data_IF_033984602471
#
_entry.id   IF_033984602471
#
_cell.length_a   1.000
_cell.length_b   1.000
_cell.length_c   1.000
_cell.angle_alpha   90.00
_cell.angle_beta   90.00
_cell.angle_gamma   90.00
#
_symmetry.space_group_name_H-M   'P 1'
#
loop_
_entity.id
_entity.type
_entity.pdbx_description
1 polymer ?
#
# COMPACT_ATOMS: atom_id res chain seq x y z
N UNK A 1 9.62 90.84 21.77
CA UNK A 1 8.67 91.17 20.59
C UNK A 1 8.84 89.58 19.36
N UNK A 2 7.99 89.34 18.73
CA UNK A 2 8.35 88.38 18.00
C UNK A 2 9.04 87.35 17.50
N UNK A 3 8.59 85.78 17.21
CA UNK A 3 7.61 85.39 16.47
C UNK A 3 7.80 83.97 16.20
N UNK A 4 6.49 83.30 16.38
CA UNK A 4 6.44 81.92 16.11
C UNK A 4 7.07 81.32 14.71
N UNK A 5 7.65 80.55 15.15
CA UNK A 5 7.87 79.41 13.56
C UNK A 5 7.83 77.98 13.73
N UNK A 6 6.78 77.19 13.35
CA UNK A 6 6.54 75.52 13.47
C UNK A 6 8.00 75.16 12.75
N UNK A 7 8.45 74.03 13.58
CA UNK A 7 8.69 72.87 12.57
C UNK A 7 8.39 71.47 12.84
N UNK A 8 8.23 70.90 12.03
CA UNK A 8 7.29 69.20 12.61
C UNK A 8 8.85 68.49 12.79
N UNK A 9 8.10 67.82 13.24
CA UNK A 9 8.60 65.99 13.69
C UNK A 9 9.90 65.71 12.90
N UNK A 10 11.02 64.93 13.28
CA UNK A 10 11.99 64.23 12.46
C UNK A 10 11.16 63.34 12.19
N UNK A 11 11.71 62.61 10.63
CA UNK A 11 11.23 61.10 9.91
C UNK A 11 11.86 60.26 11.47
N UNK A 12 11.24 58.80 11.19
CA UNK A 12 11.71 57.77 12.02
C UNK A 12 12.49 56.86 10.94
N UNK A 13 13.32 56.56 12.03
CA UNK A 13 14.44 55.18 10.96
C UNK A 13 13.88 54.23 11.13
N UNK A 14 13.71 53.59 9.72
CA UNK A 14 13.68 52.37 9.24
C UNK A 14 14.38 51.46 10.12
N UNK A 15 13.54 50.41 10.75
CA UNK A 15 13.94 49.07 11.65
C UNK A 15 14.21 48.21 10.04
N UNK A 16 15.45 47.06 10.45
CA UNK A 16 15.21 46.16 9.24
C UNK A 16 14.40 44.91 8.91
N UNK A 17 13.91 44.41 8.01
CA UNK A 17 12.90 43.46 7.12
C UNK A 17 13.23 42.42 8.51
N UNK A 18 12.46 41.67 8.62
CA UNK A 18 12.52 40.00 9.49
C UNK A 18 12.74 38.75 8.31
N UNK A 19 13.47 38.07 8.32
CA UNK A 19 13.53 37.66 7.43
C UNK A 19 12.51 36.63 7.03
N UNK A 20 12.61 36.09 5.51
CA UNK A 20 11.21 35.76 4.64
C UNK A 20 11.44 33.84 5.68
N UNK A 21 10.56 33.71 6.29
CA UNK A 21 9.81 32.41 6.31
C UNK A 21 9.54 31.68 5.42
N UNK A 22 10.02 30.28 6.08
CA UNK A 22 9.95 29.31 4.49
C UNK A 22 8.14 28.80 5.08
N UNK A 23 6.85 28.55 3.78
CA UNK A 23 5.70 28.10 4.33
C UNK A 23 5.16 26.69 4.78
N UNK A 24 6.41 26.05 4.61
CA UNK A 24 6.29 24.18 4.58
C UNK A 24 6.48 23.90 6.27
N UNK A 25 7.62 24.92 6.93
CA UNK A 25 7.50 24.72 8.54
C UNK A 25 6.12 24.85 9.14
N UNK A 26 4.97 25.53 8.89
CA UNK A 26 4.27 25.83 9.92
C UNK A 26 2.82 24.96 10.16
N UNK A 27 2.77 23.95 9.37
CA UNK A 27 1.27 23.08 9.80
C UNK A 27 1.22 21.51 10.62
N UNK A 28 2.61 21.47 11.25
CA UNK A 28 2.56 20.28 12.05
C UNK A 28 2.42 20.41 13.51
N UNK A 29 2.57 21.92 14.02
CA UNK A 29 2.47 22.47 15.49
C UNK A 29 0.88 23.32 15.64
N UNK A 30 -0.46 23.04 15.75
CA UNK A 30 -1.38 23.65 16.79
C UNK A 30 -2.61 22.78 16.48
N UNK A 31 -3.02 21.91 17.44
CA UNK A 31 -4.30 21.93 17.73
C UNK A 31 -4.68 20.73 19.01
N UNK A 32 -4.35 21.39 20.76
CA UNK A 32 -4.64 21.05 21.91
C UNK A 32 -5.01 22.04 22.13
N UNK A 33 -6.08 21.93 22.84
CA UNK A 33 -7.10 23.23 23.78
C UNK A 33 -7.33 24.23 23.24
N UNK A 34 -8.35 24.97 23.57
CA UNK A 34 -9.00 24.67 24.94
C UNK A 34 -10.35 25.23 24.55
N UNK A 35 -11.71 24.07 24.62
CA UNK A 35 -12.83 24.22 25.43
C UNK A 35 -13.83 25.52 25.34
N UNK A 36 -15.00 25.76 25.42
CA UNK A 36 -16.21 25.05 25.55
C UNK A 36 -17.36 26.20 24.70
N UNK A 37 -18.99 26.11 24.71
CA UNK A 37 -19.89 24.97 25.51
C UNK A 37 -21.40 25.01 25.13
N UNK A 38 -22.48 23.63 25.34
CA UNK A 38 -23.72 24.04 25.33
C UNK A 38 -24.38 23.45 24.04
N UNK A 39 -25.34 22.53 24.31
CA UNK A 39 -25.70 21.93 25.51
C UNK A 39 -26.75 20.71 25.20
N UNK A 40 -26.30 19.09 25.65
CA UNK A 40 -26.94 18.64 26.21
C UNK A 40 -28.11 18.30 24.93
N UNK A 41 -27.89 16.76 24.56
CA UNK A 41 -28.67 15.34 25.27
C UNK A 41 -27.83 14.12 25.09
N UNK A 42 -27.05 13.04 26.23
CA UNK A 42 -26.80 11.69 26.53
C UNK A 42 -27.58 11.33 26.61
N UNK A 43 -27.70 9.72 26.66
CA UNK A 43 -28.13 8.14 27.36
C UNK A 43 -27.41 7.46 26.52
N UNK A 44 -26.68 6.53 26.75
CA UNK A 44 -26.20 5.04 26.80
C UNK A 44 -26.41 4.47 25.59
N UNK A 45 -25.31 3.88 24.82
CA UNK A 45 -25.23 2.23 24.61
C UNK A 45 -23.63 2.15 25.22
N UNK A 46 -23.40 1.50 25.74
CA UNK A 46 -22.27 0.48 26.13
C UNK A 46 -22.30 -0.43 27.28
N UNK A 47 -22.83 -1.66 26.54
CA UNK A 47 -22.57 -2.66 27.24
C UNK A 47 -23.51 -3.86 26.57
N UNK A 48 -22.31 -4.33 25.68
CA UNK A 48 -22.68 -5.92 24.76
C UNK A 48 -21.80 -6.67 24.10
N UNK A 49 -20.14 -6.23 24.94
CA UNK A 49 -19.33 -7.71 25.00
C UNK A 49 -19.45 -7.24 26.32
N UNK A 50 -18.93 -9.03 27.46
CA UNK A 50 -19.29 -8.84 28.82
C UNK A 50 -17.68 -8.47 29.03
N UNK A 51 -16.65 -9.08 30.97
CA UNK A 51 -15.68 -8.96 30.93
C UNK A 51 -14.85 -10.13 30.13
N UNK A 52 -14.14 -9.96 29.54
CA UNK A 52 -12.28 -11.47 29.21
C UNK A 52 -12.70 -12.10 30.44
N UNK A 53 -12.95 -13.21 30.47
CA UNK A 53 -12.10 -14.44 31.52
C UNK A 53 -10.30 -13.93 31.01
N UNK A 54 -10.40 -13.96 32.39
CA UNK A 54 -8.88 -13.83 32.51
C UNK A 54 -8.15 -15.55 32.98
N UNK A 55 -8.43 -16.17 31.25
CA UNK A 55 -7.65 -17.84 31.34
C UNK A 55 -6.29 -18.09 30.98
N UNK A 56 -5.82 -18.82 31.98
CA UNK A 56 -4.61 -18.96 32.06
C UNK A 56 -3.92 -19.32 30.97
N UNK A 57 -2.52 -18.83 31.03
CA UNK A 57 -1.42 -19.00 30.05
C UNK A 57 -1.13 -20.79 29.96
N UNK A 58 -0.99 -20.94 28.45
CA UNK A 58 -0.93 -22.53 28.05
C UNK A 58 -1.82 -23.12 27.06
N UNK A 59 -1.97 -22.49 25.89
CA UNK A 59 -2.11 -23.19 24.69
C UNK A 59 -1.76 -22.28 23.35
N UNK A 60 -0.70 -22.43 22.76
CA UNK A 60 -0.80 -22.12 21.26
C UNK A 60 -2.19 -22.77 20.14
N UNK A 61 -3.20 -22.02 19.62
CA UNK A 61 -3.89 -22.43 19.17
C UNK A 61 -3.17 -22.72 17.63
N UNK A 62 -3.34 -24.04 17.26
CA UNK A 62 -3.03 -24.61 16.08
C UNK A 62 -3.67 -23.79 15.13
N UNK A 63 -3.29 -22.55 14.16
CA UNK A 63 -4.01 -22.18 13.12
C UNK A 63 -4.37 -23.52 12.11
N UNK A 64 -5.27 -23.27 10.82
CA UNK A 64 -5.12 -23.98 10.04
C UNK A 64 -3.89 -23.59 9.00
N UNK A 65 -3.75 -24.45 8.28
CA UNK A 65 -2.46 -24.74 7.64
C UNK A 65 -2.58 -23.82 6.20
N UNK A 66 -1.76 -22.49 6.77
CA UNK A 66 -1.73 -21.75 5.31
C UNK A 66 -1.89 -21.99 4.01
N UNK A 67 -2.96 -21.45 3.08
CA UNK A 67 -3.16 -22.06 1.78
C UNK A 67 -1.70 -21.86 0.59
N UNK A 68 -0.62 -22.96 0.97
CA UNK A 68 0.39 -22.76 -0.01
C UNK A 68 1.54 -23.29 0.52
N UNK A 69 1.34 -23.67 1.53
CA UNK A 69 2.29 -25.19 2.87
C UNK A 69 3.18 -24.44 3.44
N UNK A 70 4.26 -25.15 3.89
CA UNK A 70 5.06 -24.84 4.96
C UNK A 70 6.05 -23.64 4.30
N UNK A 71 6.05 -22.36 5.23
CA UNK A 71 7.53 -21.70 4.93
C UNK A 71 8.56 -22.20 4.94
N UNK A 72 8.72 -23.27 5.24
CA UNK A 72 10.12 -24.25 5.30
C UNK A 72 10.14 -24.72 3.72
N UNK A 73 9.67 -24.98 2.96
CA UNK A 73 9.08 -26.21 1.87
C UNK A 73 9.82 -25.53 0.95
N UNK A 74 10.97 -25.08 0.63
CA UNK A 74 11.94 -24.81 -0.59
C UNK A 74 11.43 -23.35 -1.44
N UNK A 75 11.31 -22.49 -0.83
CA UNK A 75 11.23 -21.14 -1.76
C UNK A 75 12.29 -20.36 -1.94
N UNK A 76 13.52 -20.88 -2.80
CA UNK A 76 14.16 -20.66 -3.93
C UNK A 76 14.19 -19.79 -4.60
N UNK A 77 14.24 -18.41 -3.94
CA UNK A 77 14.51 -17.08 -4.99
C UNK A 77 15.19 -17.61 -6.29
N UNK A 78 14.87 -17.39 -7.37
CA UNK A 78 14.79 -17.85 -8.64
C UNK A 78 15.26 -16.28 -9.39
N UNK A 79 16.38 -16.03 -9.66
CA UNK A 79 16.61 -14.46 -10.31
C UNK A 79 15.48 -13.88 -10.96
N UNK A 80 14.89 -12.37 -10.69
CA UNK A 80 13.90 -12.03 -11.27
C UNK A 80 14.42 -11.49 -12.63
N UNK A 81 13.34 -11.69 -13.54
CA UNK A 81 13.03 -10.70 -14.60
C UNK A 81 13.19 -9.42 -14.32
N UNK A 82 14.66 -8.83 -14.35
CA UNK A 82 15.37 -7.21 -13.70
C UNK A 82 14.97 -6.35 -14.95
N UNK A 83 13.58 -6.64 -15.70
CA UNK A 83 13.27 -6.00 -16.75
C UNK A 83 12.24 -4.76 -16.07
N UNK A 84 12.07 -3.53 -16.24
CA UNK A 84 11.35 -2.50 -15.91
C UNK A 84 9.98 -3.06 -16.68
N UNK A 85 8.87 -3.04 -15.60
CA UNK A 85 7.31 -3.06 -17.04
C UNK A 85 6.87 -1.86 -15.93
N UNK A 86 5.86 -1.35 -16.99
CA UNK A 86 5.44 -0.33 -16.84
C UNK A 86 4.06 -0.52 -16.67
N UNK A 87 3.25 -0.86 -15.52
CA UNK A 87 1.79 -1.34 -15.41
C UNK A 87 1.05 -0.35 -15.00
N UNK A 88 1.30 1.26 -15.22
CA UNK A 88 0.53 2.12 -14.96
C UNK A 88 0.23 2.62 -16.66
N UNK A 89 -1.22 2.88 -16.36
CA UNK A 89 -2.31 3.15 -17.54
C UNK A 89 -2.84 4.40 -17.31
N UNK A 90 -3.14 5.65 -18.15
CA UNK A 90 -4.22 6.88 -17.61
C UNK A 90 -5.51 6.72 -18.11
N UNK A 91 -6.58 7.70 -17.61
CA UNK A 91 -7.97 7.42 -18.67
C UNK A 91 -7.70 7.51 -19.86
N UNK A 92 -6.91 8.58 -20.79
CA UNK A 92 -6.87 8.94 -21.74
C UNK A 92 -6.43 7.34 -22.61
N UNK A 93 -5.39 6.86 -21.64
CA UNK A 93 -5.06 5.35 -22.34
C UNK A 93 -6.12 4.51 -22.07
N UNK A 94 -7.27 4.42 -21.39
CA UNK A 94 -8.21 3.63 -21.17
C UNK A 94 -9.57 3.93 -22.48
N UNK A 95 -9.86 5.00 -22.63
CA UNK A 95 -10.53 5.26 -23.25
C UNK A 95 -10.08 5.17 -24.71
N UNK A 96 -8.83 5.12 -24.95
CA UNK A 96 -8.62 4.60 -26.55
C UNK A 96 -8.62 3.35 -26.66
N UNK A 97 -8.69 2.41 -26.03
CA UNK A 97 -8.69 1.42 -25.99
C UNK A 97 -10.13 0.29 -25.47
N UNK A 98 -10.62 1.13 -24.79
CA UNK A 98 -12.45 0.25 -24.12
C UNK A 98 -12.72 -0.42 -25.49
N UNK A 99 -12.31 -0.34 -26.96
CA UNK A 99 -12.95 -0.77 -28.10
C UNK A 99 -12.53 -2.21 -28.28
N UNK A 100 -11.25 -2.80 -27.92
CA UNK A 100 -10.39 -3.29 -28.74
C UNK A 100 -10.82 -4.87 -28.04
N UNK A 101 -11.22 -6.06 -28.67
CA UNK A 101 -11.27 -7.63 -28.18
C UNK A 101 -10.85 -8.21 -27.26
N UNK A 102 -9.45 -7.82 -27.10
CA UNK A 102 -8.75 -8.31 -25.88
C UNK A 102 -8.74 -7.79 -25.05
N UNK A 103 -9.33 -6.28 -24.62
CA UNK A 103 -8.94 -5.62 -23.15
C UNK A 103 -10.01 -5.88 -22.28
N UNK A 104 -9.91 -6.39 -21.17
CA UNK A 104 -10.75 -6.36 -20.08
C UNK A 104 -10.60 -5.57 -18.77
N UNK A 105 -11.42 -4.42 -18.54
CA UNK A 105 -11.64 -3.72 -17.67
C UNK A 105 -12.27 -4.22 -15.85
N UNK A 106 -11.30 -4.22 -14.73
CA UNK A 106 -12.07 -5.37 -13.99
C UNK A 106 -12.00 -3.79 -12.66
N UNK A 107 -12.71 -3.90 -11.92
CA UNK A 107 -13.15 -3.20 -10.71
C UNK A 107 -12.72 -4.25 -9.65
N UNK A 108 -11.96 -3.54 -8.63
CA UNK A 108 -11.69 -4.40 -7.46
C UNK A 108 -12.33 -4.05 -6.71
N UNK A 109 -13.06 -4.92 -6.19
CA UNK A 109 -14.31 -4.75 -5.20
C UNK A 109 -13.62 -5.00 -3.79
N UNK A 110 -13.50 -4.03 -3.19
CA UNK A 110 -12.52 -3.92 -1.69
C UNK A 110 -13.85 -4.61 -0.81
N UNK A 111 -14.88 -3.98 -0.94
CA UNK A 111 -15.74 -3.78 0.04
C UNK A 111 -17.10 -4.36 -0.21
N UNK A 112 -17.95 -5.40 -0.26
CA UNK A 112 -19.45 -5.66 -0.79
C UNK A 112 -20.44 -4.91 -0.83
N UNK A 113 -20.52 -4.35 -2.74
CA UNK A 113 -21.28 -3.36 -2.97
C UNK A 113 -20.93 -2.03 -3.34
N UNK A 114 -19.39 -2.13 -3.40
CA UNK A 114 -18.77 -0.62 -4.16
C UNK A 114 -18.94 -0.78 -5.62
N UNK A 115 -18.68 -1.81 -5.87
CA UNK A 115 -19.19 -2.08 -7.72
C UNK A 115 -20.79 -1.92 -7.90
N UNK A 116 -21.59 -2.46 -7.14
CA UNK A 116 -22.98 -2.11 -7.65
C UNK A 116 -22.99 -0.77 -7.46
N UNK A 117 -22.40 0.12 -6.49
CA UNK A 117 -23.00 1.50 -6.20
C UNK A 117 -22.66 2.32 -7.40
N UNK A 118 -21.37 1.90 -8.21
CA UNK A 118 -20.40 2.65 -9.29
C UNK A 118 -19.04 1.77 -9.99
N UNK A 119 -19.47 1.83 -10.79
CA UNK A 119 -18.17 1.47 -11.52
C UNK A 119 -17.65 1.54 -13.27
N UNK A 120 -16.85 1.45 -13.76
CA UNK A 120 -16.28 1.88 -14.98
C UNK A 120 -17.64 1.47 -15.77
N UNK A 121 -18.25 2.24 -17.06
CA UNK A 121 -19.06 1.61 -17.85
C UNK A 121 -18.40 0.22 -18.90
N UNK A 122 -19.08 -1.09 -18.32
CA UNK A 122 -18.41 -2.59 -19.16
C UNK A 122 -17.97 -2.84 -18.44
N UNK A 123 -17.10 -2.64 -17.18
CA UNK A 123 -15.98 -3.15 -16.44
C UNK A 123 -16.48 -3.87 -15.87
N UNK A 124 -15.56 -5.10 -15.37
CA UNK A 124 -16.24 -6.68 -15.03
C UNK A 124 -15.84 -6.54 -13.24
N UNK A 125 -16.78 -7.09 -12.10
CA UNK A 125 -15.96 -7.19 -11.03
C UNK A 125 -15.06 -8.59 -10.59
N UNK A 126 -14.12 -8.41 -9.75
CA UNK A 126 -13.33 -8.91 -9.20
C UNK A 126 -13.43 -8.58 -7.62
N UNK A 127 -13.67 -9.86 -6.77
CA UNK A 127 -13.50 -9.42 -5.14
C UNK A 127 -12.53 -9.28 -4.73
N UNK A 128 -12.04 -8.64 -4.03
CA UNK A 128 -10.64 -9.00 -3.35
C UNK A 128 -10.47 -10.30 -2.57
N UNK A 129 -11.32 -10.40 -1.74
CA UNK A 129 -11.48 -11.86 -0.99
C UNK A 129 -11.50 -13.19 -2.06
N UNK A 130 -11.95 -12.93 -3.00
CA UNK A 130 -11.76 -14.16 -4.19
C UNK A 130 -9.91 -14.15 -4.49
N UNK A 131 -9.33 -13.85 -3.99
CA UNK A 131 -7.93 -13.72 -4.68
C UNK A 131 -6.82 -13.31 -3.27
N UNK A 132 -7.59 -12.65 -2.12
CA UNK A 132 -6.58 -12.96 -0.96
C UNK A 132 -6.92 -13.78 0.20
N UNK A 133 -6.54 -13.98 0.78
CA UNK A 133 -6.94 -15.03 1.95
C UNK A 133 -6.81 -13.84 3.61
N UNK A 134 -8.01 -13.70 4.28
CA UNK A 134 -8.02 -13.31 5.44
C UNK A 134 -7.19 -13.54 6.27
N UNK A 135 -7.29 -15.14 6.85
CA UNK A 135 -6.67 -16.19 8.10
C UNK A 135 -7.95 -16.09 8.64
N UNK A 136 -7.77 -16.96 9.80
CA UNK A 136 -8.87 -17.42 10.57
C UNK A 136 -9.39 -16.68 11.70
N UNK A 137 -8.62 -15.16 11.23
CA UNK A 137 -8.11 -13.85 12.42
C UNK A 137 -9.28 -12.58 11.42
N UNK A 138 -9.65 -13.07 10.61
CA UNK A 138 -10.41 -12.19 9.72
C UNK A 138 -9.11 -10.68 9.48
N UNK A 139 -8.04 -11.02 9.62
CA UNK A 139 -7.09 -9.65 9.94
C UNK A 139 -5.82 -9.42 8.25
N UNK A 140 -5.66 -10.57 7.98
CA UNK A 140 -4.63 -11.34 7.20
C UNK A 140 -5.11 -10.31 5.28
N UNK A 141 -4.73 -10.63 4.01
CA UNK A 141 -4.83 -10.59 3.15
C UNK A 141 -3.67 -11.35 2.07
N UNK A 142 -2.69 -12.17 3.05
CA UNK A 142 -1.88 -13.18 1.81
C UNK A 142 -2.86 -13.52 1.06
N UNK A 143 -1.72 -14.33 -0.16
CA UNK A 143 -2.01 -14.57 -1.35
C UNK A 143 -3.00 -16.25 -0.95
N UNK A 144 -4.05 -16.30 -2.02
CA UNK A 144 -4.56 -17.64 -2.26
C UNK A 144 -3.65 -18.23 -3.14
N UNK A 145 -4.01 -19.44 -3.31
CA UNK A 145 -3.23 -20.55 -4.23
C UNK A 145 -3.21 -19.79 -5.81
N UNK A 146 -2.69 -20.47 -6.10
CA UNK A 146 -2.28 -20.37 -7.91
C UNK A 146 -3.70 -21.01 -8.67
N UNK A 147 -4.49 -21.65 -8.58
CA UNK A 147 -5.32 -23.07 -8.67
C UNK A 147 -6.74 -21.67 -8.42
N UNK A 148 -6.62 -21.39 -6.78
CA UNK A 148 -7.69 -20.49 -6.27
C UNK A 148 -8.16 -19.60 -7.17
N UNK A 149 -6.57 -18.53 -7.27
CA UNK A 149 -6.46 -17.43 -7.81
C UNK A 149 -7.03 -17.33 -9.14
N UNK A 150 -6.68 -18.63 -9.96
CA UNK A 150 -6.96 -18.39 -11.46
C UNK A 150 -8.44 -18.92 -11.38
N UNK A 151 -8.82 -19.81 -10.84
CA UNK A 151 -10.52 -19.84 -11.03
C UNK A 151 -11.15 -18.52 -10.60
N UNK A 152 -10.67 -17.47 -10.04
CA UNK A 152 -10.90 -15.76 -9.51
C UNK A 152 -10.94 -15.54 -10.87
N UNK A 153 -9.90 -15.47 -11.26
CA UNK A 153 -9.75 -14.82 -12.63
C UNK A 153 -10.82 -14.72 -13.99
N UNK A 154 -10.59 -16.23 -13.94
CA UNK A 154 -11.74 -16.85 -14.96
C UNK A 154 -13.15 -16.33 -14.59
N UNK A 155 -13.39 -16.45 -13.42
CA UNK A 155 -14.53 -16.27 -13.28
C UNK A 155 -15.14 -14.43 -13.63
N UNK A 156 -13.98 -13.86 -13.54
CA UNK A 156 -14.33 -12.62 -14.07
C UNK A 156 -14.03 -12.47 -15.55
N UNK A 157 -14.08 -13.46 -16.03
CA UNK A 157 -13.88 -13.45 -17.79
C UNK A 157 -12.50 -13.48 -18.37
N UNK A 158 -11.92 -13.42 -18.05
CA UNK A 158 -10.22 -12.73 -17.98
C UNK A 158 -9.75 -14.50 -18.85
N UNK A 159 -9.21 -13.73 -20.07
CA UNK A 159 -8.79 -14.68 -20.95
C UNK A 159 -7.41 -15.00 -21.13
N UNK A 160 -7.11 -16.05 -21.82
CA UNK A 160 -5.70 -16.66 -22.27
C UNK A 160 -4.76 -15.50 -22.87
N UNK A 161 -5.49 -14.52 -23.65
CA UNK A 161 -4.96 -13.52 -24.50
C UNK A 161 -5.24 -12.31 -24.02
N UNK A 162 -5.73 -12.17 -22.79
CA UNK A 162 -6.62 -10.49 -22.56
C UNK A 162 -5.36 -9.85 -21.88
N UNK A 163 -5.31 -8.53 -21.98
CA UNK A 163 -4.89 -6.88 -21.73
C UNK A 163 -6.02 -7.10 -20.16
N UNK A 164 -5.35 -6.85 -19.15
CA UNK A 164 -6.37 -6.27 -17.78
C UNK A 164 -5.96 -4.95 -17.06
N UNK A 165 -7.16 -4.17 -17.59
CA UNK A 165 -6.80 -3.17 -16.53
C UNK A 165 -7.93 -2.95 -15.42
N UNK A 166 -6.78 -3.02 -14.18
CA UNK A 166 -7.82 -3.31 -12.57
C UNK A 166 -7.49 -1.58 -11.78
N UNK A 167 -8.44 -1.38 -11.26
CA UNK A 167 -9.00 -0.23 -10.63
C UNK A 167 -9.87 -0.76 -9.49
N UNK A 168 -9.68 0.27 -9.02
CA UNK A 168 -10.75 0.15 -7.38
C UNK A 168 -10.85 1.73 -6.45
N UNK A 169 -11.26 1.51 -5.37
CA UNK A 169 -11.29 3.01 -4.43
C UNK A 169 -10.24 3.00 -3.93
N UNK A 170 -9.16 2.01 -3.64
CA UNK A 170 -8.32 1.70 -2.57
C UNK A 170 -7.05 1.76 -3.36
N UNK A 171 -6.15 2.33 -3.60
CA UNK A 171 -4.54 1.88 -4.17
C UNK A 171 -3.90 0.77 -3.85
N UNK A 172 -3.72 0.62 -2.38
CA UNK A 172 -2.87 -0.28 -1.67
C UNK A 172 -3.76 -1.78 -2.26
N UNK A 173 -5.45 -1.59 -2.07
CA UNK A 173 -5.66 -3.23 -2.61
C UNK A 173 -5.53 -3.41 -3.72
N UNK A 174 -5.74 -2.33 -4.69
CA UNK A 174 -5.69 -2.69 -6.60
C UNK A 174 -3.81 -2.74 -7.16
N UNK A 175 -2.86 -2.07 -5.93
CA UNK A 175 -2.08 -2.94 -6.17
C UNK A 175 -1.37 -4.27 -5.92
N UNK A 176 -2.19 -4.83 -4.65
CA UNK A 176 -2.31 -5.76 -4.56
C UNK A 176 -2.87 -6.91 -5.10
N UNK A 177 -3.95 -6.92 -5.68
CA UNK A 177 -4.23 -7.23 -7.06
C UNK A 177 -3.25 -8.05 -8.01
N UNK A 178 -2.70 -6.33 -8.60
CA UNK A 178 -1.74 -6.47 -9.54
C UNK A 178 -0.53 -7.12 -9.53
N UNK A 179 0.04 -7.21 -7.76
CA UNK A 179 1.04 -8.07 -7.20
C UNK A 179 0.23 -9.68 -7.55
N UNK A 180 -1.05 -9.97 -7.42
CA UNK A 180 -0.67 -11.76 -7.97
C UNK A 180 -1.27 -11.53 -9.29
N UNK A 181 -1.24 -10.61 -9.82
CA UNK A 181 -1.09 -10.90 -11.24
C UNK A 181 0.27 -11.36 -11.87
N UNK A 182 1.35 -10.40 -11.29
CA UNK A 182 2.77 -10.79 -11.64
C UNK A 182 3.08 -11.99 -10.68
N UNK A 183 2.58 -12.38 -9.81
CA UNK A 183 2.66 -13.72 -9.64
C UNK A 183 2.55 -14.98 -10.44
N UNK A 184 1.31 -14.41 -11.12
CA UNK A 184 0.66 -15.59 -12.21
C UNK A 184 1.66 -15.05 -13.43
N UNK A 185 2.52 -14.32 -13.49
CA UNK A 185 3.22 -14.12 -14.50
C UNK A 185 2.93 -13.66 -15.52
N UNK A 186 1.42 -13.03 -15.40
CA UNK A 186 0.78 -11.99 -15.96
C UNK A 186 1.02 -10.42 -15.84
N UNK A 187 2.00 -9.66 -15.22
CA UNK A 187 2.41 -8.16 -14.45
C UNK A 187 2.80 -7.99 -16.33
N UNK A 188 3.15 -8.47 -17.23
CA UNK A 188 3.23 -7.74 -18.28
C UNK A 188 1.64 -7.44 -19.15
N UNK A 189 0.92 -8.01 -19.14
CA UNK A 189 -0.59 -7.91 -19.01
C UNK A 189 -1.68 -7.28 -18.43
N UNK A 190 -1.12 -6.94 -17.44
CA UNK A 190 -1.58 -6.35 -16.34
C UNK A 190 -1.39 -4.94 -15.71
N UNK A 191 -2.33 -3.80 -15.82
CA UNK A 191 -2.14 -2.17 -15.81
C UNK A 191 -2.76 -2.01 -14.75
N UNK A 192 -2.80 -1.12 -13.96
CA UNK A 192 -3.60 -0.37 -13.09
C UNK A 192 -4.16 1.16 -13.91
N UNK A 193 -5.27 1.30 -13.72
CA UNK A 193 -5.78 3.05 -13.98
C UNK A 193 -5.33 3.72 -13.36
N UNK A 194 -4.01 4.37 -13.34
CA UNK A 194 -3.32 6.12 -12.29
C UNK A 194 -4.65 6.44 -12.10
N UNK A 195 -4.70 6.70 -10.81
CA UNK A 195 -5.58 7.85 -10.17
C UNK A 195 -7.18 7.02 -10.32
N UNK A 196 -7.52 6.26 -10.50
CA UNK A 196 -8.57 5.14 -10.28
C UNK A 196 -9.66 5.29 -10.85
N UNK A 197 -11.24 5.18 -10.19
CA UNK A 197 -12.09 5.86 -10.87
C UNK A 197 -12.40 7.48 -10.88
N UNK A 198 -11.37 7.84 -9.78
CA UNK A 198 -11.64 9.44 -9.70
C UNK A 198 -10.95 10.16 -11.06
N UNK A 199 -9.94 9.59 -11.23
CA UNK A 199 -8.95 10.17 -12.37
C UNK A 199 -10.19 9.85 -14.08
N UNK A 200 -10.86 8.58 -13.80
CA UNK A 200 -11.48 8.41 -14.98
C UNK A 200 -12.64 9.03 -15.11
N UNK A 201 -13.20 9.31 -14.22
CA UNK A 201 -14.61 10.62 -14.15
C UNK A 201 -14.05 12.33 -14.25
N UNK A 202 -12.83 12.32 -14.02
CA UNK A 202 -12.16 13.51 -14.22
C UNK A 202 -11.95 13.68 -15.13
N UNK A 203 -11.91 12.55 -16.26
CA UNK A 203 -11.84 12.91 -17.68
C UNK A 203 -12.48 12.81 -18.66
N UNK A 204 -14.02 12.69 -17.75
CA UNK A 204 -15.45 12.12 -18.54
C UNK A 204 -15.84 11.00 -18.94
N UNK A 205 -15.25 10.02 -18.23
CA UNK A 205 -15.12 8.55 -18.04
C UNK A 205 -16.40 8.26 -17.97
N UNK A 206 -17.74 7.42 -18.62
CA UNK A 206 -18.63 6.80 -18.44
C UNK A 206 -18.59 6.00 -17.26
N UNK A 207 -19.66 5.93 -16.48
CA UNK A 207 -20.31 4.97 -15.15
C UNK A 207 -21.35 4.57 -15.81
N UNK A 208 -21.64 3.20 -14.72
CA UNK A 208 -22.80 2.51 -14.92
C UNK A 208 -22.70 1.73 -13.16
N UNK A 209 -23.79 1.21 -12.72
CA UNK A 209 -24.51 0.80 -11.48
C UNK A 209 -25.21 -0.41 -11.40
N UNK A 210 -25.40 -1.24 -10.75
CA UNK A 210 -25.52 -2.68 -10.40
C UNK A 210 -24.88 -3.62 -10.57
N UNK A 211 -25.02 -4.80 -11.23
CA UNK A 211 -24.35 -5.97 -11.63
C UNK A 211 -23.20 -6.13 -12.45
N UNK A 212 -23.72 -5.04 -13.47
CA UNK A 212 -22.86 -4.85 -14.86
C UNK A 212 -23.29 -6.06 -15.93
N UNK A 213 -22.15 -6.09 -16.70
CA UNK A 213 -22.64 -6.79 -18.03
C UNK A 213 -22.50 -8.55 -17.48
N UNK A 214 -23.07 -9.06 -18.42
CA UNK A 214 -23.05 -10.85 -17.92
C UNK A 214 -21.64 -11.63 -17.96
N UNK A 215 -20.88 -12.43 -17.50
CA UNK A 215 -19.21 -12.66 -17.89
C UNK A 215 -19.20 -14.23 -17.81
N UNK A 216 -18.99 -14.51 -19.18
CA UNK A 216 -18.48 -15.75 -19.32
C UNK A 216 -17.33 -16.09 -19.00
N UNK A 217 -17.15 -17.62 -18.31
CA UNK A 217 -15.78 -17.72 -17.76
C UNK A 217 -14.87 -17.94 -18.54
N UNK A 218 -13.20 -17.27 -18.49
CA UNK A 218 -12.27 -16.97 -19.48
C UNK A 218 -11.69 -18.43 -19.58
N UNK A 219 -10.74 -18.35 -19.99
CA UNK A 219 -9.36 -19.50 -20.11
C UNK A 219 -8.09 -19.16 -19.38
N UNK A 220 -7.64 -18.11 -18.57
CA UNK A 220 -6.76 -17.31 -18.46
C UNK A 220 -5.75 -18.77 -17.86
N UNK A 221 -4.34 -18.66 -18.09
CA UNK A 221 -3.63 -19.66 -17.34
C UNK A 221 -2.38 -19.04 -16.88
N UNK A 222 -1.53 -19.32 -15.88
CA UNK A 222 -0.42 -18.75 -15.23
C UNK A 222 0.71 -19.25 -16.35
N UNK A 223 1.84 -17.91 -16.86
CA UNK A 223 2.72 -17.80 -17.29
C UNK A 223 3.99 -18.00 -16.52
N UNK A 224 4.89 -19.43 -16.54
CA UNK A 224 6.02 -19.16 -15.25
C UNK A 224 6.01 -18.36 -14.42
N UNK A 225 5.31 -18.59 -13.29
CA UNK A 225 5.30 -17.62 -11.82
C UNK A 225 6.77 -17.90 -11.67
N UNK A 226 7.26 -16.95 -11.40
CA UNK A 226 8.53 -16.22 -10.77
C UNK A 226 8.12 -15.86 -9.26
N UNK A 227 8.42 -17.01 -8.49
CA UNK A 227 8.20 -17.00 -6.91
C UNK A 227 8.96 -15.53 -6.24
N UNK A 228 8.43 -14.55 -6.40
CA UNK A 228 9.24 -13.53 -5.78
C UNK A 228 8.71 -13.52 -4.39
N UNK A 229 8.44 -14.35 -3.47
CA UNK A 229 7.78 -14.04 -2.07
C UNK A 229 8.89 -14.84 -1.43
N UNK A 230 9.33 -14.20 -0.48
CA UNK A 230 10.39 -14.63 0.28
C UNK A 230 9.51 -14.82 2.20
N UNK A 231 9.99 -15.96 2.84
CA UNK A 231 9.61 -16.34 4.39
C UNK A 231 10.52 -15.66 5.42
N UNK A 232 10.03 -15.39 6.37
CA UNK A 232 10.31 -14.47 7.71
C UNK A 232 11.66 -15.24 7.30
N UNK A 233 11.92 -16.54 7.95
CA UNK A 233 13.36 -17.59 7.88
C UNK A 233 14.29 -17.38 6.53
N UNK A 234 13.71 -16.64 5.30
CA UNK A 234 14.74 -16.58 4.41
C UNK A 234 15.52 -14.74 4.84
N UNK A 235 14.57 -14.28 5.46
CA UNK A 235 15.07 -12.85 5.89
C UNK A 235 15.75 -13.26 7.04
N UNK A 236 15.44 -13.99 8.15
CA UNK A 236 16.56 -14.04 9.19
C UNK A 236 18.11 -14.19 8.73
N UNK A 237 18.27 -15.48 7.91
CA UNK A 237 18.95 -15.63 7.74
C UNK A 237 20.14 -14.65 7.21
N UNK A 238 19.25 -13.31 6.71
CA UNK A 238 20.49 -12.41 5.71
C UNK A 238 20.43 -11.14 6.10
N UNK A 239 19.80 -10.94 7.81
CA UNK A 239 20.07 -9.70 8.41
C UNK A 239 21.40 -9.40 8.74
N UNK A 240 21.54 -8.10 8.22
CA UNK A 240 23.06 -7.64 8.36
C UNK A 240 23.51 -7.70 7.05
N UNK A 241 23.22 -8.59 6.11
CA UNK A 241 23.89 -8.24 4.78
C UNK A 241 23.48 -6.85 4.18
N UNK A 242 25.08 -6.31 3.75
CA UNK A 242 24.87 -5.10 3.19
C UNK A 242 24.41 -4.85 1.33
N UNK A 243 23.79 -5.65 0.75
CA UNK A 243 23.28 -6.05 -0.12
C UNK A 243 21.75 -6.20 0.00
N UNK A 244 21.42 -6.59 0.84
CA UNK A 244 20.00 -6.55 1.11
C UNK A 244 18.94 -5.32 1.76
N UNK A 245 18.07 -5.27 0.83
CA UNK A 245 17.33 -3.61 1.28
C UNK A 245 16.45 -4.50 1.92
N UNK A 246 15.38 -4.61 3.16
CA UNK A 246 14.46 -4.49 3.36
C UNK A 246 13.35 -3.52 3.27
N UNK A 247 11.68 -3.00 2.77
CA UNK A 247 11.42 -1.88 2.45
C UNK A 247 10.34 -1.94 3.60
N UNK A 248 9.95 -1.16 4.41
CA UNK A 248 8.80 -1.36 5.57
C UNK A 248 7.91 -0.10 4.78
N UNK A 249 6.49 -0.67 4.58
CA UNK A 249 5.51 0.68 4.02
C UNK A 249 4.66 0.98 5.22
N UNK A 250 5.18 1.07 6.19
CA UNK A 250 4.01 1.14 7.50
C UNK A 250 4.19 2.71 8.14
N UNK A 251 3.25 3.90 8.59
CA UNK A 251 3.60 5.07 9.28
C UNK A 251 4.33 4.94 10.38
N UNK A 252 5.05 5.94 10.61
CA UNK A 252 6.00 5.97 11.66
C UNK A 252 5.51 5.73 12.85
N UNK A 253 4.40 5.78 13.08
CA UNK A 253 3.76 4.96 14.94
C UNK A 253 3.80 3.39 14.90
N UNK A 254 3.69 2.97 14.02
CA UNK A 254 4.15 1.39 13.67
C UNK A 254 5.22 0.81 13.34
N UNK A 255 6.30 1.50 12.63
CA UNK A 255 7.51 1.86 12.58
C UNK A 255 8.45 1.49 13.56
N UNK A 256 7.86 3.01 14.73
CA UNK A 256 8.63 3.00 15.61
C UNK A 256 8.15 2.48 16.61
N UNK A 257 7.46 1.93 17.00
CA UNK A 257 6.90 0.79 17.98
C UNK A 257 5.83 1.97 18.50
N UNK A 258 5.45 3.42 18.40
CA UNK A 258 4.52 4.16 19.25
C UNK A 258 3.52 3.54 19.57
N UNK A 259 2.89 2.62 18.75
CA UNK A 259 1.43 2.15 18.37
C UNK A 259 1.19 0.95 19.20
N UNK A 260 1.77 0.26 20.02
CA UNK A 260 1.92 -0.66 20.78
C UNK A 260 2.00 -1.99 20.12
N UNK A 261 2.01 -1.89 18.89
CA UNK A 261 2.43 -3.49 18.14
C UNK A 261 1.37 -4.16 18.24
N UNK A 262 0.27 -3.34 17.21
CA UNK A 262 -1.06 -3.72 17.02
C UNK A 262 -1.97 -3.92 18.50
N UNK A 263 -1.74 -3.10 19.46
CA UNK A 263 -2.72 -3.10 20.57
C UNK A 263 -2.37 -4.53 21.88
N UNK A 264 -0.71 -4.73 21.28
CA UNK A 264 -0.11 -6.24 21.90
C UNK A 264 -0.33 -7.64 20.98
N UNK A 265 -0.87 -7.15 20.04
CA UNK A 265 -1.13 -9.00 19.08
C UNK A 265 0.11 -9.01 18.65
N UNK A 266 0.91 -8.22 18.26
CA UNK A 266 2.46 -8.33 17.60
C UNK A 266 3.66 -7.26 18.87
N UNK A 267 4.90 -7.92 18.53
CA UNK A 267 5.53 -7.05 19.08
C UNK A 267 5.83 -5.69 18.31
N UNK A 268 6.19 -4.80 19.26
CA UNK A 268 5.90 -3.42 18.54
C UNK A 268 7.26 -3.03 18.10
N UNK A 269 7.85 -2.39 16.91
CA UNK A 269 8.81 -1.83 15.92
C UNK A 269 8.62 -2.24 14.62
N UNK A 270 9.65 -2.45 14.01
CA UNK A 270 9.87 -3.13 12.82
C UNK A 270 11.39 -4.12 12.67
N UNK A 271 11.30 -4.84 11.52
CA UNK A 271 12.46 -5.63 11.53
C UNK A 271 14.01 -5.00 11.73
N UNK A 272 14.82 -5.77 12.54
CA UNK A 272 15.96 -4.92 12.37
C UNK A 272 17.15 -4.60 11.10
N UNK A 273 17.42 -3.43 10.74
CA UNK A 273 18.31 -2.73 9.52
C UNK A 273 16.76 -2.31 8.58
N UNK A 274 16.01 -2.27 8.94
CA UNK A 274 15.30 -1.90 7.59
C UNK A 274 14.56 -0.53 7.32
N UNK A 275 14.35 -0.26 6.07
CA UNK A 275 13.89 0.50 5.18
C UNK A 275 12.48 1.63 5.67
N UNK A 276 12.23 2.67 6.08
CA UNK A 276 10.75 3.08 6.08
C UNK A 276 10.78 3.93 5.70
N UNK A 277 9.92 3.14 3.92
CA UNK A 277 9.28 3.72 2.73
C UNK A 277 8.29 3.68 3.13
N UNK A 278 7.70 5.03 3.76
CA UNK A 278 5.51 4.68 3.85
C UNK A 278 5.51 5.12 2.70
N UNK A 279 4.53 4.22 2.35
CA UNK A 279 3.92 3.84 1.04
C UNK A 279 3.70 5.43 0.38
N UNK A 280 2.71 6.57 1.03
CA UNK A 280 2.24 7.61 0.51
C UNK A 280 3.37 8.23 -0.26
N UNK A 281 4.41 8.32 0.36
CA UNK A 281 5.49 8.87 -0.69
C UNK A 281 5.98 8.84 -1.85
N UNK A 282 4.96 7.31 -2.12
CA UNK A 282 5.53 7.17 -3.38
C UNK A 282 4.16 8.22 -4.57
N UNK A 283 3.11 8.38 -3.58
CA UNK A 283 1.98 8.98 -3.95
C UNK A 283 1.87 10.28 -4.68
N UNK A 284 0.93 10.97 -5.26
CA UNK A 284 0.37 12.59 -5.49
C UNK A 284 -0.04 12.69 -3.81
N UNK A 285 0.15 13.99 -3.50
CA UNK A 285 -0.25 14.29 -2.35
C UNK A 285 -1.68 14.96 -2.14
N UNK A 286 -2.20 15.45 -3.48
CA UNK A 286 -3.39 15.52 -3.29
C UNK A 286 -4.46 14.52 -4.17
N UNK A 287 -3.86 13.40 -4.66
CA UNK A 287 -4.60 12.24 -4.71
C UNK A 287 -3.55 10.78 -4.18
N UNK A 288 -4.20 10.23 -3.17
CA UNK A 288 -3.44 8.86 -2.98
C UNK A 288 -3.96 7.37 -3.55
N UNK A 289 -4.31 8.07 -5.01
CA UNK A 289 -4.64 6.56 -6.16
C UNK A 289 -3.41 7.03 -7.28
N UNK A 290 -3.03 8.67 -7.31
CA UNK A 290 -2.06 8.49 -7.86
C UNK A 290 -0.56 8.20 -7.95
N UNK A 291 -0.26 7.39 -9.00
CA UNK A 291 1.96 7.22 -8.90
C UNK A 291 2.24 8.72 -8.83
N UNK A 292 3.30 9.01 -8.23
CA UNK A 292 4.20 9.71 -8.69
C UNK A 292 5.01 9.64 -9.86
N UNK A 293 5.44 10.86 -10.91
CA UNK A 293 6.09 10.61 -11.73
C UNK A 293 7.18 9.75 -11.22
N UNK A 294 8.12 8.94 -12.34
CA UNK A 294 8.99 7.62 -12.30
C UNK A 294 9.97 8.53 -11.82
N UNK A 295 10.73 9.57 -12.27
CA UNK A 295 11.86 10.18 -11.69
C UNK A 295 11.61 10.56 -10.37
N UNK A 296 10.57 11.02 -9.76
CA UNK A 296 10.36 10.89 -8.35
C UNK A 296 10.32 9.63 -7.59
N UNK A 297 9.70 8.88 -8.33
CA UNK A 297 9.59 7.17 -7.42
C UNK A 297 10.90 6.84 -7.30
N UNK A 298 12.15 7.18 -8.08
CA UNK A 298 12.96 6.56 -8.06
C UNK A 298 14.16 7.33 -6.93
N UNK A 299 13.95 8.78 -7.19
CA UNK A 299 14.94 9.77 -6.03
C UNK A 299 13.79 9.21 -4.23
N UNK A 300 13.11 8.50 -4.82
CA UNK A 300 12.57 8.54 -3.41
C UNK A 300 13.26 6.76 -2.42
N UNK A 301 13.00 5.67 -3.70
CA UNK A 301 13.75 4.59 -3.45
C UNK A 301 14.86 4.72 -3.32
N UNK A 302 15.91 5.82 -3.72
CA UNK A 302 17.30 6.03 -3.06
C UNK A 302 17.53 6.49 -2.47
N UNK A 303 16.74 7.49 -1.57
CA UNK A 303 17.23 7.89 -0.26
C UNK A 303 16.49 6.75 0.58
N UNK A 304 15.87 5.53 0.39
CA UNK A 304 15.45 4.77 1.60
C UNK A 304 16.82 3.17 1.00
N UNK A 305 17.20 4.22 0.35
CA UNK A 305 18.54 2.60 0.09
C UNK A 305 18.91 1.65 -0.94
N UNK A 306 17.57 1.97 -1.54
CA UNK A 306 17.38 0.76 -2.58
C UNK A 306 17.85 1.31 -4.39
N UNK A 307 18.10 0.25 -4.95
CA UNK A 307 18.60 1.06 -5.92
C UNK A 307 19.66 -0.67 -7.04
N UNK A 308 20.45 -0.37 -7.85
CA UNK A 308 20.86 -1.54 -8.79
C UNK A 308 22.02 -1.81 -7.38
N UNK A 309 22.00 -3.31 -7.81
CA UNK A 309 23.09 -4.31 -7.28
C UNK A 309 22.52 -4.49 -5.58
N UNK A 310 21.46 -4.61 -5.43
CA UNK A 310 21.00 -5.28 -4.28
C UNK A 310 19.86 -6.09 -4.85
N UNK A 311 19.68 -7.00 -3.40
CA UNK A 311 18.25 -7.51 -3.43
C UNK A 311 17.09 -6.81 -2.42
N UNK A 312 16.07 -6.61 -2.92
CA UNK A 312 15.25 -5.59 -1.97
C UNK A 312 14.07 -6.69 -1.67
N UNK A 313 13.45 -6.18 -0.11
CA UNK A 313 12.39 -7.49 0.47
C UNK A 313 11.41 -6.06 0.47
N UNK A 314 9.90 -5.94 0.10
CA UNK A 314 8.90 -4.67 0.78
C UNK A 314 8.13 -5.92 1.44
N UNK A 315 7.91 -5.00 2.86
CA UNK A 315 6.76 -5.57 3.53
C UNK A 315 5.86 -4.76 4.29
N UNK A 316 5.05 -5.03 5.16
CA UNK A 316 3.87 -3.83 6.25
C UNK A 316 3.22 -4.74 6.87
N UNK A 317 1.95 -4.09 7.37
CA UNK A 317 1.61 -5.22 8.22
C UNK A 317 1.06 -6.68 7.52
N UNK A 318 0.34 -6.58 6.58
CA UNK A 318 -0.53 -7.75 5.88
C UNK A 318 -0.50 -7.56 4.08
N UNK A 319 0.64 -6.63 3.76
CA UNK A 319 1.06 -6.96 2.25
C UNK A 319 0.68 -6.10 1.51
N UNK A 320 -0.73 -5.43 2.07
CA UNK A 320 -1.75 -4.28 1.22
C UNK A 320 -0.52 -2.98 1.19
N UNK A 321 0.38 -2.19 1.36
CA UNK A 321 0.92 -1.27 1.47
C UNK A 321 2.20 -1.22 0.68
N UNK A 322 2.78 -2.76 1.00
CA UNK A 322 3.45 -2.86 0.45
C UNK A 322 3.81 -3.45 -1.60
N UNK A 323 2.42 -3.87 -1.31
CA UNK A 323 2.27 -3.93 -2.72
C UNK A 323 2.39 -2.60 -3.47
N UNK A 324 2.46 -1.52 -3.44
CA UNK A 324 2.61 -0.18 -4.11
C UNK A 324 3.84 -0.10 -4.00
N UNK A 325 4.72 -0.28 -3.13
CA UNK A 325 6.18 -0.35 -3.15
C UNK A 325 7.45 -1.37 -4.28
N UNK A 326 6.51 -2.45 -3.89
CA UNK A 326 6.94 -3.21 -4.87
C UNK A 326 6.40 -2.99 -6.46
N UNK A 327 5.51 -2.31 -6.93
CA UNK A 327 5.44 -1.87 -7.99
C UNK A 327 6.14 -0.83 -8.03
N UNK A 328 6.42 0.27 -7.38
CA UNK A 328 7.86 1.36 -7.46
C UNK A 328 8.87 0.73 -8.05
N UNK A 329 8.87 -0.29 -7.09
CA UNK A 329 10.52 -1.17 -7.65
C UNK A 329 10.86 -1.68 -8.84
N UNK A 330 9.65 -2.33 -9.20
CA UNK A 330 9.56 -3.24 -11.06
C UNK A 330 9.57 -2.23 -12.01
N UNK A 331 9.04 -1.34 -11.26
CA UNK A 331 9.06 0.31 -12.41
C UNK A 331 10.34 0.68 -12.73
N UNK A 332 11.44 0.63 -11.93
CA UNK A 332 12.36 0.79 -12.17
C UNK A 332 13.51 -0.87 -12.41
N UNK A 333 13.20 -1.66 -12.53
CA UNK A 333 13.75 -3.29 -12.88
C UNK A 333 14.28 -3.38 -11.96
N UNK A 334 13.54 -2.93 -10.34
CA UNK A 334 15.48 -3.34 -9.64
C UNK A 334 14.51 -5.18 -9.01
N UNK A 335 15.73 -5.77 -8.39
CA UNK A 335 15.49 -6.89 -7.77
C UNK A 335 15.01 -6.65 -6.41
N UNK A 336 13.49 -7.37 -6.49
CA UNK A 336 12.82 -6.77 -5.44
C UNK A 336 11.82 -7.91 -5.33
N UNK A 337 11.94 -8.52 -4.02
CA UNK A 337 10.66 -10.00 -3.16
C UNK A 337 10.12 -9.39 -2.50
N UNK A 338 9.04 -9.92 -2.31
CA UNK A 338 8.07 -9.53 -1.64
C UNK A 338 7.69 -10.61 -0.30
N UNK A 339 7.53 -9.90 0.95
CA UNK A 339 7.19 -10.72 2.19
C UNK A 339 5.86 -10.99 2.44
N UNK A 340 5.36 -11.81 2.30
CA UNK A 340 4.05 -11.87 2.01
C UNK A 340 3.27 -11.68 3.64
N UNK A 341 3.77 -12.59 4.51
CA UNK A 341 3.64 -13.02 5.94
C UNK A 341 3.48 -11.01 6.38
N UNK A 342 4.45 -10.46 6.28
CA UNK A 342 4.61 -8.88 6.67
C UNK A 342 4.70 -9.15 7.75
N UNK A 343 4.80 -7.83 8.83
CA UNK A 343 5.45 -7.46 10.24
C UNK A 343 4.10 -8.27 11.08
N UNK A 344 2.64 -8.83 10.99
CA UNK A 344 1.77 -9.71 11.22
C UNK A 344 2.59 -11.22 11.57
N UNK A 345 3.18 -11.29 10.47
CA UNK A 345 4.00 -12.71 10.81
C UNK A 345 5.62 -12.69 11.59
N UNK A 346 5.79 -11.35 11.40
CA UNK A 346 7.53 -11.79 11.98
C UNK A 346 7.24 -11.06 13.40
N UNK A 347 6.38 -9.98 13.88
CA UNK A 347 6.01 -9.44 14.90
C UNK A 347 5.37 -10.28 15.83
N UNK A 348 4.81 -10.98 15.75
CA UNK A 348 3.67 -12.23 16.54
C UNK A 348 4.97 -13.34 16.58
N UNK A 349 6.20 -13.58 15.97
CA UNK A 349 7.29 -14.60 16.01
C UNK A 349 8.39 -14.29 17.16
N UNK A 350 8.17 -14.93 18.34
CA UNK A 350 9.25 -14.91 19.34
C UNK A 350 10.49 -15.27 19.24
N UNK A 351 10.86 -16.05 18.01
CA UNK A 351 12.05 -16.51 17.76
C UNK A 351 13.01 -15.28 16.63
N UNK A 352 12.02 -14.48 16.70
CA UNK A 352 12.22 -13.30 15.59
C UNK A 352 12.94 -12.07 16.10
N UNK A 353 13.51 -11.29 16.01
CA UNK A 353 14.19 -10.16 17.06
C UNK A 353 13.67 -8.76 16.12
N UNK A 354 13.52 -7.66 17.16
CA UNK A 354 13.04 -6.55 16.87
C UNK A 354 13.36 -5.00 16.82
N UNK A 355 13.88 -4.20 16.23
CA UNK A 355 14.28 -2.75 16.65
C UNK A 355 12.69 -1.41 16.61
N UNK A 356 12.71 -0.86 17.47
CA UNK A 356 11.70 0.28 17.75
C UNK A 356 13.03 1.54 17.81
N UNK A 357 12.04 2.49 17.52
CA UNK A 357 12.18 4.14 17.33
C UNK A 357 12.58 4.13 15.98
N UNK A 358 13.01 5.90 15.59
CA UNK A 358 13.34 5.98 13.84
C UNK A 358 14.15 5.53 13.41
N UNK A 359 13.47 5.57 12.01
CA UNK A 359 14.38 5.17 10.89
C UNK A 359 16.25 6.07 10.77
N UNK A 360 17.04 5.19 10.73
CA UNK A 360 18.54 6.33 11.43
C UNK A 360 18.79 6.50 10.27
N UNK A 361 18.14 6.40 8.88
CA UNK A 361 18.66 7.26 7.74
C UNK A 361 17.92 8.58 7.50
N UNK A 362 17.02 8.92 8.45
CA UNK A 362 16.04 9.94 8.13
C UNK A 362 16.04 11.08 9.05
N UNK A 363 17.45 10.86 9.99
CA UNK A 363 18.54 11.83 9.91
C UNK A 363 17.98 12.97 10.84
N UNK A 364 17.09 12.44 11.70
CA UNK A 364 16.69 13.51 13.25
C UNK A 364 16.26 14.59 12.56
N UNK A 365 14.84 14.28 12.58
CA UNK A 365 14.06 15.76 11.47
C UNK A 365 14.15 16.98 13.10
#
# INVERSE_FOLDING_TARGET
MSRNAIRGPPAASALPSPPVSDPVARRYSMKKTATSALLVRAVAIAAALGPFPAGSAGAAAQETPRPGGDPAAGFHAVGLQTRPVDPLVDADWLMRHLGDDDLVVVELERRPGEYATEHIAGARRLRFTDITWDGESGWRSEFRTVDETVAALRAAGIGRDSRVVIYGNSMTATARAWVTFDLLGLGDRAFLLNGGIQAWKAAGGAVESGDGPAVEPGDVVPLSPVDFRVSADWIHERLGDPSLVLLDARPDDEYTGDDGGLGGMANPGHIPGAAQLYWEELMDPANNTLFRPREEIAQILERHGAGEGKTHVTYCMIGMRASVDYIAARMLGLDIHFYDGSWYDWGTRDDLPTETGPDPRDGGR
#
